data_IF_542023483492
#
_entry.id   IF_542023483492
#
_cell.length_a   1.000
_cell.length_b   1.000
_cell.length_c   1.000
_cell.angle_alpha   90.00
_cell.angle_beta   90.00
_cell.angle_gamma   90.00
#
_symmetry.space_group_name_H-M   'P 1'
#
loop_
_entity.id
_entity.type
_entity.pdbx_description
1 polymer ?
#
# COMPACT_ATOMS: atom_id res chain seq x y z
N UNK A 1 14.75 24.74 20.31
CA UNK A 1 14.46 24.16 18.58
C UNK A 1 13.85 22.95 18.81
N UNK A 2 12.37 22.70 17.75
CA UNK A 2 11.92 21.50 17.59
C UNK A 2 12.55 21.04 16.56
N UNK A 3 12.29 19.34 16.97
CA UNK A 3 13.74 18.32 16.98
C UNK A 3 12.62 18.25 15.15
N UNK A 4 13.62 17.73 14.65
CA UNK A 4 12.76 17.60 13.32
C UNK A 4 12.34 15.80 13.38
N UNK A 5 11.30 16.01 13.41
CA UNK A 5 10.64 14.55 12.99
C UNK A 5 10.04 14.07 12.25
N UNK A 6 10.23 12.60 11.41
CA UNK A 6 9.50 12.26 10.47
C UNK A 6 8.84 10.94 10.90
N UNK A 7 7.32 10.89 10.76
CA UNK A 7 6.52 9.44 10.55
C UNK A 7 6.48 9.01 9.41
N UNK A 8 6.96 7.94 9.13
CA UNK A 8 7.06 6.98 7.93
C UNK A 8 5.65 5.78 8.32
N UNK A 9 4.63 5.52 6.91
CA UNK A 9 3.76 4.75 6.66
C UNK A 9 4.69 3.88 5.22
N UNK A 10 5.14 2.83 4.96
CA UNK A 10 5.74 2.05 3.97
C UNK A 10 4.87 1.47 3.52
N UNK A 11 3.43 1.76 3.07
CA UNK A 11 2.99 1.02 2.82
C UNK A 11 3.39 -0.03 1.07
N UNK A 12 2.67 -0.42 0.65
CA UNK A 12 3.31 -1.71 -0.46
C UNK A 12 2.79 -0.61 -1.82
N UNK A 13 1.19 -0.15 -2.09
CA UNK A 13 1.24 0.76 -2.96
C UNK A 13 1.71 2.12 -2.95
N UNK A 14 1.31 2.98 -1.32
CA UNK A 14 2.02 4.40 -1.22
C UNK A 14 2.58 4.03 -0.32
N UNK A 15 3.99 4.94 -0.30
CA UNK A 15 4.10 5.66 1.54
C UNK A 15 3.66 7.13 1.39
N UNK A 16 3.58 7.40 2.89
CA UNK A 16 3.12 8.63 3.23
C UNK A 16 4.40 8.64 4.04
N UNK A 17 4.53 9.87 3.99
CA UNK A 17 5.97 10.45 5.01
C UNK A 17 5.54 12.31 5.49
N UNK A 18 5.40 12.11 6.85
CA UNK A 18 4.61 13.28 7.52
C UNK A 18 6.27 13.59 8.00
N UNK A 19 6.41 15.37 7.66
CA UNK A 19 7.49 15.95 8.25
C UNK A 19 6.84 17.11 9.42
N UNK A 20 6.88 16.56 10.71
CA UNK A 20 6.62 17.93 11.46
C UNK A 20 6.52 19.23 12.00
N UNK A 21 8.13 19.14 11.20
CA UNK A 21 8.56 20.76 11.69
C UNK A 21 7.82 21.66 10.32
N UNK A 22 7.19 21.13 9.27
CA UNK A 22 6.44 22.18 8.79
C UNK A 22 4.75 21.66 8.57
N UNK A 23 4.66 20.65 9.14
CA UNK A 23 3.13 19.97 9.04
C UNK A 23 2.84 19.38 7.41
N UNK A 24 4.00 18.60 6.75
CA UNK A 24 3.46 18.49 5.35
C UNK A 24 3.36 17.14 5.49
N UNK A 25 2.56 16.43 4.38
CA UNK A 25 2.41 15.28 3.97
C UNK A 25 2.94 14.96 3.04
N UNK A 26 4.06 14.11 2.67
CA UNK A 26 4.17 13.17 1.35
C UNK A 26 3.62 12.17 0.97
N UNK A 27 2.80 11.68 0.02
CA UNK A 27 1.98 10.55 -0.40
C UNK A 27 2.24 10.50 -2.10
N UNK A 28 2.70 9.33 -1.91
CA UNK A 28 3.67 8.71 -3.89
C UNK A 28 3.61 7.22 -3.71
N UNK A 29 3.06 6.37 -5.06
CA UNK A 29 3.56 5.43 -4.98
C UNK A 29 4.38 5.22 -4.51
N UNK A 30 4.93 3.75 -4.08
CA UNK A 30 6.19 3.30 -3.67
C UNK A 30 6.37 2.08 -5.18
N UNK A 31 6.39 2.67 -6.09
CA UNK A 31 7.43 2.37 -7.24
C UNK A 31 8.55 2.94 -7.29
N UNK A 32 9.52 1.96 -7.99
CA UNK A 32 10.67 2.16 -9.13
C UNK A 32 11.04 1.82 -10.25
N UNK A 33 11.10 2.61 -10.95
CA UNK A 33 11.73 2.41 -12.63
C UNK A 33 13.26 2.52 -12.61
N UNK A 34 13.65 1.33 -13.04
CA UNK A 34 15.30 1.39 -13.08
C UNK A 34 15.72 0.86 -14.67
N UNK A 35 16.16 1.82 -14.97
CA UNK A 35 16.64 1.12 -16.58
C UNK A 35 18.08 0.66 -16.54
N UNK A 36 18.32 -0.50 -17.77
CA UNK A 36 19.81 -0.84 -17.28
C UNK A 36 20.21 -1.83 -16.27
N UNK A 37 19.54 -2.02 -15.61
CA UNK A 37 19.50 -2.56 -14.42
C UNK A 37 20.04 -2.00 -13.30
N UNK A 38 20.82 -0.72 -13.22
CA UNK A 38 21.13 0.14 -12.12
C UNK A 38 20.49 1.39 -11.88
N UNK A 39 20.42 1.97 -13.42
CA UNK A 39 19.96 3.65 -13.39
C UNK A 39 18.44 3.72 -12.47
N UNK A 40 18.24 4.69 -11.62
CA UNK A 40 16.81 5.22 -11.42
C UNK A 40 16.24 6.05 -12.42
N UNK A 41 15.52 5.80 -13.33
CA UNK A 41 14.79 6.76 -14.29
C UNK A 41 13.77 7.44 -13.73
N UNK A 42 12.70 6.64 -13.13
CA UNK A 42 11.82 7.49 -12.44
C UNK A 42 11.21 6.67 -10.87
N UNK A 43 11.43 7.41 -10.07
CA UNK A 43 10.10 6.74 -8.93
C UNK A 43 8.42 7.70 -8.37
N UNK A 44 8.11 6.66 -7.05
CA UNK A 44 6.51 7.91 -7.28
C UNK A 44 5.36 7.19 -7.92
N UNK A 45 5.03 8.71 -8.21
CA UNK A 45 4.20 8.83 -9.14
C UNK A 45 4.38 8.39 -10.63
N UNK A 46 5.42 9.05 -10.57
CA UNK A 46 6.47 9.34 -12.34
C UNK A 46 6.31 7.77 -12.88
N UNK A 47 7.36 6.93 -11.49
CA UNK A 47 7.35 5.94 -12.10
C UNK A 47 5.91 4.56 -12.38
N UNK A 48 4.82 5.10 -11.64
CA UNK A 48 3.87 4.82 -11.39
C UNK A 48 3.05 4.61 -13.00
N UNK A 49 2.89 5.88 -13.56
CA UNK A 49 2.65 6.66 -14.90
C UNK A 49 3.27 5.46 -16.26
N UNK A 50 4.34 5.17 -15.82
CA UNK A 50 5.06 4.28 -16.90
C UNK A 50 4.83 2.87 -16.39
N UNK A 51 4.35 2.47 -15.70
CA UNK A 51 3.52 1.19 -15.30
C UNK A 51 2.61 0.26 -16.48
N UNK A 52 2.84 -0.92 -17.01
CA UNK A 52 2.43 -1.63 -17.85
C UNK A 52 2.69 -1.09 -18.92
N UNK A 53 3.48 -0.02 -19.14
CA UNK A 53 3.60 0.71 -20.43
C UNK A 53 5.20 1.07 -21.09
N UNK A 54 5.54 0.66 -20.07
CA UNK A 54 7.35 1.16 -19.82
C UNK A 54 8.09 0.14 -21.01
N UNK A 55 8.88 0.52 -21.82
CA UNK A 55 10.00 -0.16 -23.04
C UNK A 55 10.59 -1.23 -21.87
N UNK A 56 10.94 -2.66 -22.61
CA UNK A 56 11.79 -3.48 -22.11
C UNK A 56 13.21 -3.62 -21.62
N UNK A 57 13.55 -2.15 -21.46
CA UNK A 57 15.06 -1.88 -20.92
C UNK A 57 14.45 -0.93 -19.51
N UNK A 58 13.46 -0.71 -19.31
CA UNK A 58 12.94 -0.21 -18.02
C UNK A 58 11.86 -1.40 -17.29
N UNK A 59 12.55 -1.97 -16.27
CA UNK A 59 11.62 -2.69 -15.21
C UNK A 59 11.38 -1.92 -14.13
N UNK A 60 9.96 -1.98 -14.10
CA UNK A 60 9.19 -1.20 -12.86
C UNK A 60 8.95 -2.20 -12.01
N UNK A 61 9.23 -1.68 -10.47
CA UNK A 61 8.62 -3.06 -9.60
C UNK A 61 8.44 -1.89 -8.04
N UNK A 62 7.43 -2.63 -7.54
CA UNK A 62 7.31 -2.36 -5.95
C UNK A 62 8.35 -3.08 -5.21
N UNK A 63 9.33 -1.98 -4.35
CA UNK A 63 9.94 -2.51 -3.55
C UNK A 63 9.67 -3.43 -2.21
N UNK A 64 8.47 -3.27 -1.83
CA UNK A 64 7.70 -4.10 -0.80
C UNK A 64 6.86 -5.03 -1.36
N UNK A 65 6.39 -5.89 -0.71
CA UNK A 65 5.83 -6.66 -1.28
C UNK A 65 4.71 -7.88 -0.11
N UNK A 66 3.50 -7.71 0.24
CA UNK A 66 2.85 -8.51 1.21
C UNK A 66 3.18 -7.85 2.69
N UNK A 67 3.34 -6.53 2.81
CA UNK A 67 4.08 -6.39 3.92
C UNK A 67 5.38 -6.21 4.70
N UNK A 68 6.19 -6.50 3.63
CA UNK A 68 7.59 -6.75 3.70
C UNK A 68 8.52 -6.08 3.16
N UNK A 69 9.76 -5.57 3.21
CA UNK A 69 10.76 -5.47 2.31
C UNK A 69 11.37 -6.33 1.25
N UNK A 70 10.82 -6.56 -0.49
CA UNK A 70 11.24 -7.54 -1.01
C UNK A 70 12.84 -7.23 -1.64
N UNK A 71 13.12 -5.62 -1.49
CA UNK A 71 13.81 -5.12 -2.63
C UNK A 71 14.87 -3.93 -1.48
N UNK A 72 15.13 -4.25 -0.51
CA UNK A 72 16.37 -3.09 0.36
C UNK A 72 16.84 -2.49 -0.03
N UNK A 73 17.47 -2.40 -1.68
CA UNK A 73 18.38 -1.44 -2.02
C UNK A 73 17.41 0.09 -2.93
N UNK A 74 16.42 -0.87 -3.58
CA UNK A 74 15.57 0.22 -4.05
C UNK A 74 14.70 0.68 -3.25
N UNK A 75 14.24 0.08 -2.09
CA UNK A 75 13.59 0.67 -1.30
C UNK A 75 14.77 1.97 -0.31
N UNK A 76 15.78 1.56 0.17
CA UNK A 76 16.26 3.15 0.63
C UNK A 76 16.46 3.94 -0.21
N UNK A 77 16.99 3.77 -1.84
CA UNK A 77 17.02 4.60 -2.53
C UNK A 77 15.42 5.88 -2.60
N UNK A 78 14.34 4.67 -2.76
CA UNK A 78 12.86 5.61 -2.98
C UNK A 78 12.93 6.77 -1.51
N UNK A 79 13.26 5.79 -0.02
CA UNK A 79 13.32 6.68 0.73
C UNK A 79 14.17 7.71 0.97
N UNK A 80 15.08 7.80 0.69
CA UNK A 80 15.95 9.00 0.11
C UNK A 80 15.40 9.91 -0.84
N UNK A 81 14.95 9.47 -1.58
CA UNK A 81 14.49 10.92 -2.66
C UNK A 81 13.29 11.23 -2.58
N UNK A 82 12.27 10.64 -1.74
CA UNK A 82 11.40 11.21 -0.86
C UNK A 82 11.45 12.36 0.15
N UNK A 83 12.78 11.75 0.85
CA UNK A 83 13.12 12.83 1.85
C UNK A 83 13.86 14.27 1.57
N UNK A 84 14.48 14.08 0.40
CA UNK A 84 15.09 14.97 -0.44
C UNK A 84 13.99 15.65 -0.83
N UNK A 85 13.18 14.82 -1.88
CA UNK A 85 11.68 16.47 -2.17
C UNK A 85 11.26 16.56 -1.03
N UNK A 86 10.95 16.49 0.39
CA UNK A 86 10.05 16.81 1.21
C UNK A 86 10.87 18.16 1.90
N UNK A 87 12.48 17.51 1.74
CA UNK A 87 13.29 18.39 2.73
C UNK A 87 14.19 19.53 1.78
N UNK A 88 13.56 20.01 0.42
CA UNK A 88 14.18 20.46 -0.63
C UNK A 88 15.78 20.45 -0.86
N UNK A 89 15.94 18.89 -0.74
CA UNK A 89 17.04 18.21 -0.85
C UNK A 89 18.72 18.56 0.43
N UNK A 90 17.95 19.45 1.40
CA UNK A 90 18.50 19.50 2.51
C UNK A 90 18.12 18.83 3.85
N UNK A 91 18.51 17.20 3.71
CA UNK A 91 18.18 16.47 5.00
C UNK A 91 18.84 16.75 6.38
N UNK A 92 18.64 17.24 7.31
CA UNK A 92 18.98 17.54 8.52
C UNK A 92 18.98 16.19 9.70
N UNK A 93 20.03 16.20 10.50
CA UNK A 93 19.30 15.50 11.93
C UNK A 93 18.01 14.86 11.99
N UNK A 94 17.45 13.92 12.11
CA UNK A 94 16.08 13.96 12.62
C UNK A 94 16.09 12.51 13.33
N UNK A 95 14.42 12.64 13.93
CA UNK A 95 14.20 11.49 14.34
C UNK A 95 13.01 10.83 13.53
N UNK A 96 13.13 9.31 13.21
CA UNK A 96 12.78 8.63 12.53
C UNK A 96 11.32 7.80 13.05
N UNK A 97 10.34 7.44 13.21
CA UNK A 97 9.38 6.97 13.63
C UNK A 97 8.56 6.02 12.25
N UNK A 98 8.94 4.76 12.33
CA UNK A 98 8.39 3.86 11.01
C UNK A 98 7.55 3.37 11.83
N UNK A 99 5.86 3.14 10.86
CA UNK A 99 4.67 2.05 11.36
C UNK A 99 5.28 0.88 10.23
N UNK A 100 5.40 -0.04 10.92
CA UNK A 100 5.66 -1.48 10.55
C UNK A 100 4.36 -2.98 10.69
N UNK A 101 4.08 -3.31 9.58
CA UNK A 101 2.88 -4.81 9.85
C UNK A 101 3.42 -5.13 11.44
N UNK A 102 2.29 -5.33 12.13
CA UNK A 102 2.10 -6.11 13.79
C UNK A 102 2.57 -7.48 13.48
N UNK A 103 2.11 -8.20 12.52
CA UNK A 103 2.44 -9.81 12.36
C UNK A 103 3.45 -9.97 11.65
N UNK A 104 4.49 -9.38 12.07
CA UNK A 104 5.82 -9.98 11.02
C UNK A 104 7.02 -10.51 12.25
N UNK A 105 8.43 -10.65 11.69
CA UNK A 105 8.84 -11.73 12.12
C UNK A 105 9.89 -10.60 12.72
N UNK A 106 10.66 -11.22 13.87
CA UNK A 106 11.93 -10.13 14.12
C UNK A 106 13.33 -9.26 13.51
N UNK A 107 12.88 -10.63 12.58
CA UNK A 107 14.05 -9.97 11.26
C UNK A 107 13.40 -9.29 9.92
N UNK A 108 12.37 -9.54 9.79
CA UNK A 108 11.01 -8.60 9.34
C UNK A 108 11.42 -6.95 9.70
N UNK A 109 10.78 -6.94 11.18
CA UNK A 109 11.81 -5.62 11.72
C UNK A 109 12.39 -4.92 11.80
N UNK A 110 13.47 -5.95 11.55
CA UNK A 110 14.93 -5.43 12.02
C UNK A 110 15.27 -4.77 10.42
N UNK A 111 14.73 -5.40 9.21
CA UNK A 111 14.73 -5.01 8.24
C UNK A 111 14.35 -3.38 7.46
N UNK A 112 13.09 -3.00 8.41
CA UNK A 112 13.01 -1.23 8.65
C UNK A 112 13.71 -0.70 9.15
N UNK A 113 13.98 -1.07 10.59
CA UNK A 113 15.23 -0.32 10.93
C UNK A 113 16.33 -0.22 10.70
N UNK A 114 16.95 -0.80 9.31
CA UNK A 114 18.20 -0.80 8.79
C UNK A 114 17.85 -0.28 7.84
N UNK A 115 17.12 -0.65 7.00
CA UNK A 115 16.43 0.61 5.92
C UNK A 115 16.70 1.67 6.32
N UNK A 116 16.12 2.61 7.20
CA UNK A 116 16.45 3.89 7.39
C UNK A 116 18.25 4.10 8.12
N UNK A 117 18.07 3.26 8.46
CA UNK A 117 20.19 3.32 9.09
C UNK A 117 20.76 4.13 7.90
N UNK A 118 20.56 2.72 7.06
CA UNK A 118 21.45 2.41 5.62
C UNK A 118 20.77 3.99 4.55
N UNK A 119 19.82 4.28 4.44
CA UNK A 119 19.41 4.94 3.33
C UNK A 119 20.77 6.47 3.60
N UNK A 120 21.09 6.44 4.15
CA UNK A 120 21.98 7.71 4.49
C UNK A 120 21.03 9.08 4.74
N UNK A 121 20.25 8.97 5.72
CA UNK A 121 18.86 10.46 5.75
C UNK A 121 19.10 10.62 7.04
N UNK A 122 20.39 10.71 7.49
CA UNK A 122 21.29 11.56 8.77
C UNK A 122 20.28 10.95 10.38
N UNK A 123 19.89 9.97 10.10
CA UNK A 123 19.20 9.00 11.42
C UNK A 123 19.31 9.85 12.97
N UNK A 124 19.14 10.16 13.43
CA UNK A 124 19.50 10.76 15.23
C UNK A 124 19.08 9.52 15.95
N UNK A 125 18.02 9.28 15.55
CA UNK A 125 17.06 8.05 16.47
C UNK A 125 16.10 7.71 15.21
N UNK A 126 15.57 6.11 15.67
CA UNK A 126 15.41 5.48 14.58
C UNK A 126 14.44 4.52 15.56
N UNK A 127 12.58 4.47 15.42
CA UNK A 127 11.64 4.34 16.56
C UNK A 127 11.12 3.18 15.09
N UNK A 128 10.72 1.77 15.32
CA UNK A 128 9.40 1.02 14.75
C UNK A 128 8.50 0.91 15.72
N UNK A 129 7.20 1.29 15.08
CA UNK A 129 6.01 1.44 15.53
C UNK A 129 5.10 0.58 15.04
N UNK A 130 4.63 -0.46 15.68
CA UNK A 130 3.22 -1.24 15.34
C UNK A 130 2.67 -0.78 14.63
N UNK A 131 1.89 -0.85 13.25
CA UNK A 131 0.73 -0.26 12.50
C UNK A 131 -0.78 -0.17 13.21
N UNK A 132 -0.56 -1.15 13.69
CA UNK A 132 -1.93 -1.34 14.63
C UNK A 132 -1.91 -0.10 15.51
N UNK A 133 -1.07 -0.07 16.76
CA UNK A 133 -0.64 1.48 17.33
C UNK A 133 -1.03 2.42 16.88
N UNK A 134 -0.02 2.52 15.64
CA UNK A 134 -0.28 3.92 15.13
C UNK A 134 -1.40 4.17 14.01
N UNK A 135 -2.25 3.57 14.08
CA UNK A 135 -3.40 3.35 13.25
C UNK A 135 -4.44 3.78 14.46
N UNK A 136 -4.67 2.90 15.86
CA UNK A 136 -5.18 3.35 17.09
C UNK A 136 -4.93 5.03 17.18
N UNK A 137 -3.83 5.43 17.14
CA UNK A 137 -3.76 6.44 17.80
C UNK A 137 -4.06 7.78 16.24
N UNK A 138 -3.71 7.48 15.27
CA UNK A 138 -4.11 8.16 14.18
C UNK A 138 -5.51 8.02 14.15
N UNK A 139 -6.66 7.67 14.41
CA UNK A 139 -8.15 7.22 14.58
C UNK A 139 -8.68 7.84 16.08
N UNK A 140 -7.43 8.64 16.92
CA UNK A 140 -8.15 9.55 18.23
C UNK A 140 -8.61 7.94 19.04
N UNK A 141 -8.60 6.83 19.12
CA UNK A 141 -8.86 5.92 19.90
C UNK A 141 -8.14 5.91 21.14
N UNK A 142 -8.59 6.07 22.66
CA UNK A 142 -7.57 5.94 23.59
C UNK A 142 -7.66 4.64 23.66
N UNK A 143 -5.96 3.96 23.09
CA UNK A 143 -5.76 2.90 23.30
C UNK A 143 -5.16 2.62 24.70
N UNK A 144 -5.18 2.79 25.56
CA UNK A 144 -4.94 2.92 26.95
C UNK A 144 -6.15 2.44 27.44
N UNK A 145 -6.85 2.43 26.87
CA UNK A 145 -8.59 2.20 27.84
C UNK A 145 -8.68 0.08 27.81
N UNK A 146 -9.04 0.23 29.00
CA UNK A 146 -8.96 -1.29 28.85
C UNK A 146 -9.98 -2.21 28.16
N UNK A 147 -10.91 -1.64 27.99
CA UNK A 147 -12.17 -1.94 26.80
C UNK A 147 -11.32 -2.10 25.31
N UNK A 148 -11.37 -3.60 24.80
CA UNK A 148 -10.57 -3.80 23.60
C UNK A 148 -11.21 -3.12 22.28
N UNK A 149 -10.25 -3.08 22.06
CA UNK A 149 -10.99 -1.97 20.59
C UNK A 149 -9.98 -3.12 19.03
N UNK A 150 -11.46 -3.18 18.10
CA UNK A 150 -11.02 -4.01 16.92
C UNK A 150 -10.55 -2.87 16.25
N UNK A 151 -9.58 -3.28 15.00
CA UNK A 151 -8.89 -2.59 13.98
C UNK A 151 -8.49 -3.41 12.79
N UNK A 152 -9.52 -3.10 12.34
CA UNK A 152 -9.22 -3.72 10.39
C UNK A 152 -9.07 -2.74 9.55
N UNK A 153 -7.54 -2.89 9.06
CA UNK A 153 -6.78 -1.97 8.70
C UNK A 153 -6.49 -3.03 6.88
N UNK A 154 -7.18 -2.59 6.11
CA UNK A 154 -7.50 -3.39 4.39
C UNK A 154 -6.81 -2.48 3.80
N UNK A 155 -5.11 -2.91 3.46
CA UNK A 155 -4.26 -2.15 2.23
C UNK A 155 -4.32 -2.92 1.21
N UNK A 156 -3.23 -2.63 0.45
CA UNK A 156 -3.41 -3.03 -0.59
C UNK A 156 -3.17 -4.48 -1.21
N UNK A 157 -1.96 -4.79 -0.38
CA UNK A 157 -1.50 -6.30 -0.49
C UNK A 157 -2.21 -7.03 0.61
N UNK A 158 -2.49 -6.61 1.62
CA UNK A 158 -2.40 -7.06 3.08
C UNK A 158 -3.71 -6.42 3.56
N UNK A 159 -4.49 -7.34 4.63
CA UNK A 159 -5.19 -7.26 5.54
C UNK A 159 -4.87 -6.67 6.84
N UNK A 160 -4.69 -5.90 7.91
CA UNK A 160 -4.12 -6.69 9.64
C UNK A 160 -5.77 -5.86 10.33
N UNK A 161 -5.38 -7.03 11.12
CA UNK A 161 -6.91 -7.25 12.03
C UNK A 161 -6.02 -7.56 13.25
N UNK A 162 -6.40 -6.30 13.95
CA UNK A 162 -5.51 -6.15 15.86
C UNK A 162 -6.70 -5.86 16.46
N UNK A 163 -6.68 -6.74 18.09
CA UNK A 163 -7.44 -6.05 18.87
C UNK A 163 -5.78 -4.80 19.76
N UNK A 164 -6.83 -3.91 20.09
CA UNK A 164 -5.37 -3.51 21.17
C UNK A 164 -6.42 -3.06 22.25
N UNK A 165 -5.55 -3.39 23.46
CA UNK A 165 -6.09 -2.68 24.64
C UNK A 165 -4.65 -2.31 25.84
N UNK A 166 -5.35 -1.64 26.87
CA UNK A 166 -4.75 -1.23 27.83
C UNK A 166 -2.72 -0.68 26.86
N UNK A 167 -3.07 -0.16 25.91
CA UNK A 167 -1.55 0.24 25.36
C UNK A 167 -0.70 -0.51 24.43
N UNK A 168 -1.54 -1.72 24.67
CA UNK A 168 -0.88 -2.68 23.79
C UNK A 168 -1.67 -3.57 22.80
N UNK A 169 -0.89 -4.64 21.76
CA UNK A 169 -1.95 -5.31 21.12
C UNK A 169 -1.72 -6.89 21.92
N UNK A 170 -3.21 -6.91 22.01
CA UNK A 170 -3.65 -8.16 22.88
C UNK A 170 -3.57 -9.24 21.37
N UNK A 171 -4.02 -8.93 20.51
CA UNK A 171 -4.10 -10.20 19.16
C UNK A 171 -3.52 -9.16 17.70
N UNK A 172 -3.05 -10.28 17.04
CA UNK A 172 -3.02 -9.61 15.79
C UNK A 172 -2.46 -10.89 14.68
N UNK A 173 -3.37 -10.55 13.47
CA UNK A 173 -3.25 -11.29 11.88
C UNK A 173 -3.33 -10.35 11.32
N UNK A 174 -1.93 -11.39 10.04
CA UNK A 174 -1.71 -10.58 8.93
C UNK A 174 -2.30 -11.29 7.84
N UNK A 175 -3.27 -11.32 6.88
CA UNK A 175 -4.03 -12.02 6.02
C UNK A 175 -3.31 -11.28 4.56
N UNK A 176 -3.15 -12.15 3.47
CA UNK A 176 -2.46 -11.72 2.54
C UNK A 176 -3.90 -11.41 1.24
N UNK A 177 -4.72 -11.08 1.97
CA UNK A 177 -5.54 -10.38 1.02
C UNK A 177 -6.37 -8.88 1.39
N UNK A 178 -5.87 -8.03 0.23
CA UNK A 178 -6.00 -6.65 -0.40
C UNK A 178 -6.45 -6.05 -1.47
N UNK A 179 -6.39 -5.01 -1.17
CA UNK A 179 -6.57 -3.76 -2.80
C UNK A 179 -6.06 -4.95 -4.26
N UNK A 180 -5.03 -5.19 -3.99
CA UNK A 180 -4.71 -5.90 -5.04
C UNK A 180 -5.34 -7.49 -5.41
N UNK A 181 -5.69 -7.77 -4.42
CA UNK A 181 -6.52 -9.33 -4.64
C UNK A 181 -7.73 -8.81 -5.57
N UNK A 182 -8.56 -7.33 -4.97
CA UNK A 182 -9.50 -7.23 -5.51
C UNK A 182 -9.65 -7.19 -7.02
N UNK A 183 -8.75 -6.13 -6.97
CA UNK A 183 -8.67 -5.69 -8.80
C UNK A 183 -7.91 -7.45 -9.55
N UNK A 184 -7.31 -7.65 -9.23
CA UNK A 184 -6.91 -9.40 -9.86
C UNK A 184 -8.34 -9.83 -10.44
N UNK A 185 -9.16 -9.97 -9.25
CA UNK A 185 -10.75 -10.58 -9.03
C UNK A 185 -11.24 -9.70 -10.06
N UNK A 186 -11.44 -8.45 -10.57
CA UNK A 186 -12.18 -7.90 -11.34
C UNK A 186 -11.49 -8.08 -12.86
N UNK A 187 -10.57 -7.98 -12.90
CA UNK A 187 -9.70 -8.25 -14.40
C UNK A 187 -9.66 -9.68 -14.63
N UNK A 188 -9.80 -10.90 -13.58
CA UNK A 188 -10.37 -12.25 -14.08
C UNK A 188 -11.56 -12.10 -14.48
N UNK A 189 -12.90 -11.88 -13.33
CA UNK A 189 -14.11 -11.46 -14.19
C UNK A 189 -14.45 -11.04 -15.36
N UNK A 190 -13.59 -9.82 -15.84
CA UNK A 190 -13.68 -9.18 -17.35
C UNK A 190 -13.34 -10.23 -18.45
N UNK A 191 -12.18 -10.52 -18.03
CA UNK A 191 -11.52 -11.88 -18.95
C UNK A 191 -12.52 -12.88 -19.00
N UNK A 192 -13.38 -13.67 -18.05
CA UNK A 192 -14.18 -14.53 -18.05
C UNK A 192 -15.53 -14.28 -18.88
N UNK A 193 -16.22 -12.93 -18.74
CA UNK A 193 -17.33 -12.34 -19.12
C UNK A 193 -17.09 -11.94 -20.37
N UNK A 194 -16.27 -11.04 -20.30
CA UNK A 194 -16.29 -10.32 -21.93
C UNK A 194 -15.27 -11.04 -23.11
N UNK A 195 -14.47 -11.71 -22.59
CA UNK A 195 -12.89 -12.08 -22.96
C UNK A 195 -11.95 -10.75 -23.63
N UNK A 196 -11.78 -9.75 -22.62
CA UNK A 196 -11.40 -8.78 -22.51
C UNK A 196 -10.27 -8.51 -21.13
N UNK A 197 -9.31 -7.98 -21.89
CA UNK A 197 -8.00 -7.81 -20.84
C UNK A 197 -7.93 -6.78 -20.73
N UNK A 198 -8.52 -5.99 -19.50
CA UNK A 198 -7.54 -5.04 -18.46
C UNK A 198 -6.28 -4.54 -18.14
N UNK A 199 -6.02 -3.41 -17.76
CA UNK A 199 -4.74 -3.21 -17.01
C UNK A 199 -5.18 -3.01 -15.87
N UNK A 200 -4.15 -2.80 -14.84
CA UNK A 200 -4.23 -3.21 -13.25
C UNK A 200 -5.09 -1.29 -12.82
N UNK A 201 -4.09 -0.28 -13.05
CA UNK A 201 -4.92 0.52 -13.20
C UNK A 201 -6.37 0.86 -13.27
N UNK A 202 -6.69 0.56 -14.66
CA UNK A 202 -8.28 0.40 -14.89
C UNK A 202 -8.88 -0.53 -14.08
N UNK A 203 -8.61 -1.51 -13.56
CA UNK A 203 -9.21 -2.90 -12.54
C UNK A 203 -9.72 -1.85 -11.11
N UNK A 204 -7.88 -1.04 -10.76
CA UNK A 204 -7.85 -0.33 -9.79
C UNK A 204 -9.68 0.89 -9.72
N UNK A 205 -9.45 1.52 -10.94
CA UNK A 205 -10.43 2.45 -10.83
C UNK A 205 -12.20 1.91 -10.74
N UNK A 206 -12.03 0.60 -11.92
CA UNK A 206 -13.73 0.39 -11.63
C UNK A 206 -13.60 -0.02 -10.43
N UNK A 207 -12.52 -0.66 -9.45
CA UNK A 207 -13.34 -0.83 -8.19
C UNK A 207 -13.59 0.17 -7.36
N UNK A 208 -12.75 1.62 -7.32
CA UNK A 208 -12.85 3.02 -6.78
C UNK A 208 -14.34 3.67 -7.20
N UNK A 209 -14.68 3.27 -8.55
CA UNK A 209 -16.11 4.35 -8.96
C UNK A 209 -17.27 3.00 -8.86
N UNK A 210 -17.50 1.85 -8.78
CA UNK A 210 -18.37 0.67 -8.78
C UNK A 210 -18.56 0.10 -7.80
N UNK A 211 -17.39 -0.10 -6.82
CA UNK A 211 -17.61 -1.12 -5.44
C UNK A 211 -18.29 -0.55 -4.70
N UNK A 212 -19.69 -0.72 -4.78
CA UNK A 212 -20.81 -0.43 -3.87
C UNK A 212 -21.49 -1.36 -3.19
N UNK A 213 -21.28 -0.98 -2.09
CA UNK A 213 -22.09 -2.64 -0.82
C UNK A 213 -23.78 -2.24 -0.87
N UNK A 214 -24.19 -0.59 -1.39
CA UNK A 214 -25.14 -0.27 -1.47
C UNK A 214 -26.10 -0.38 -2.25
N UNK A 215 -25.82 -1.42 -3.35
CA UNK A 215 -26.74 -2.09 -4.49
C UNK A 215 -27.41 -0.72 -5.54
N UNK A 216 -26.56 0.10 -5.84
CA UNK A 216 -26.91 1.29 -6.45
C UNK A 216 -26.50 0.43 -8.24
N UNK A 217 -27.25 0.06 -9.17
CA UNK A 217 -27.12 -0.31 -10.29
C UNK A 217 -26.19 0.95 -11.13
N UNK A 218 -25.11 1.39 -11.23
CA UNK A 218 -24.47 1.79 -12.04
C UNK A 218 -23.46 1.06 -12.77
N UNK A 219 -22.94 1.60 -13.92
CA UNK A 219 -21.75 1.46 -14.72
C UNK A 219 -20.81 1.82 -15.02
N UNK A 220 -19.73 1.27 -15.01
CA UNK A 220 -18.51 1.92 -15.78
C UNK A 220 -18.32 1.68 -16.74
N UNK A 221 -17.73 2.45 -18.02
CA UNK A 221 -17.40 2.03 -19.38
C UNK A 221 -15.54 1.82 -19.68
N UNK A 222 -15.26 1.01 -19.45
CA UNK A 222 -13.07 0.64 -20.05
C UNK A 222 -13.23 0.40 -20.90
N UNK A 223 -11.56 0.95 -21.33
CA UNK A 223 -11.14 -0.23 -22.39
C UNK A 223 -10.55 -0.87 -22.14
N UNK A 224 -10.55 -1.64 -22.90
CA UNK A 224 -9.38 -3.13 -23.11
C UNK A 224 -8.78 -3.82 -24.62
N UNK A 225 -8.26 -4.50 -23.77
CA UNK A 225 -7.89 -5.92 -25.48
C UNK A 225 -8.68 -6.91 -25.49
N UNK A 226 -9.18 -6.96 -26.79
CA UNK A 226 -10.34 -7.92 -26.99
C UNK A 226 -9.36 -9.32 -27.10
N UNK A 227 -9.59 -10.43 -26.40
CA UNK A 227 -8.50 -11.76 -26.59
C UNK A 227 -8.46 -12.14 -27.64
N UNK A 228 -9.62 -12.18 -28.91
CA UNK A 228 -9.78 -13.27 -30.05
C UNK A 228 -9.29 -12.30 -30.97
N UNK A 229 -9.48 -11.13 -31.05
CA UNK A 229 -9.19 -9.76 -32.26
C UNK A 229 -8.00 -9.10 -31.83
N UNK A 230 -7.89 -8.89 -30.36
CA UNK A 230 -6.11 -8.46 -30.36
C UNK A 230 -6.29 -6.66 -30.00
N UNK A 231 -7.83 -6.49 -30.73
CA UNK A 231 -8.44 -5.21 -30.79
C UNK A 231 -8.65 -4.09 -29.90
N UNK A 232 -8.66 -2.81 -29.70
CA UNK A 232 -9.10 -2.13 -28.49
C UNK A 232 -10.53 -1.91 -28.60
N UNK A 233 -11.21 -2.72 -27.27
CA UNK A 233 -12.37 -2.58 -27.34
C UNK A 233 -13.41 -1.82 -25.74
N UNK A 234 -13.81 -1.02 -26.08
CA UNK A 234 -14.85 -0.47 -25.28
C UNK A 234 -15.94 -1.50 -24.73
N UNK A 235 -16.23 -1.63 -23.34
CA UNK A 235 -17.47 -2.04 -22.47
C UNK A 235 -17.65 -1.51 -21.38
N UNK A 236 -19.40 -1.61 -21.16
CA UNK A 236 -19.91 -1.26 -19.55
C UNK A 236 -19.56 -2.11 -18.73
N UNK A 237 -19.52 -2.26 -17.67
CA UNK A 237 -18.96 -3.11 -16.14
C UNK A 237 -20.05 -2.86 -15.88
N UNK A 238 -21.34 -3.47 -15.39
CA UNK A 238 -22.27 -3.35 -14.36
C UNK A 238 -21.69 -3.43 -13.03
N UNK A 239 -22.15 -2.49 -11.79
CA UNK A 239 -21.58 -2.60 -10.48
C UNK A 239 -21.98 -4.25 -10.07
N UNK A 240 -23.34 -5.16 -10.45
CA UNK A 240 -23.32 -6.68 -9.62
C UNK A 240 -22.19 -7.52 -9.91
N UNK A 241 -21.34 -6.96 -11.33
CA UNK A 241 -20.57 -8.24 -11.78
C UNK A 241 -19.24 -7.91 -10.86
N UNK A 242 -18.97 -6.59 -11.00
CA UNK A 242 -17.59 -6.07 -9.66
C UNK A 242 -18.13 -6.70 -8.44
N UNK A 243 -18.57 -6.04 -7.55
CA UNK A 243 -19.48 -7.00 -6.35
C UNK A 243 -19.35 -8.06 -6.27
N UNK A 244 -20.07 -9.00 -7.22
CA UNK A 244 -19.84 -10.82 -6.94
C UNK A 244 -18.53 -10.87 -7.36
N UNK A 245 -17.77 -10.23 -7.94
CA UNK A 245 -16.15 -10.91 -8.07
C UNK A 245 -15.95 -10.67 -7.09
N UNK A 246 -15.68 -9.77 -6.05
CA UNK A 246 -15.20 -9.19 -4.84
C UNK A 246 -15.48 -10.32 -3.46
N UNK A 247 -16.67 -10.44 -3.58
CA UNK A 247 -17.43 -11.70 -2.29
C UNK A 247 -16.82 -12.37 -1.81
N UNK A 248 -15.88 -12.78 -2.54
CA UNK A 248 -15.30 -14.48 -1.55
C UNK A 248 -13.95 -13.83 -1.11
N UNK A 249 -13.47 -12.23 -1.66
CA UNK A 249 -12.15 -11.79 -0.92
C UNK A 249 -12.65 -10.94 0.66
N UNK A 250 -14.08 -10.73 0.20
CA UNK A 250 -14.65 -10.17 1.60
C UNK A 250 -15.27 -11.35 2.74
N UNK A 251 -15.82 -11.96 2.08
CA UNK A 251 -15.78 -13.50 3.01
C UNK A 251 -14.55 -13.89 4.17
N UNK A 252 -12.91 -13.87 3.25
CA UNK A 252 -12.25 -14.16 3.98
C UNK A 252 -11.76 -13.02 4.93
N UNK A 253 -11.62 -11.67 4.31
CA UNK A 253 -11.59 -10.81 5.53
C UNK A 253 -12.38 -11.29 6.61
N UNK A 254 -13.81 -11.76 6.58
CA UNK A 254 -14.77 -11.52 7.32
C UNK A 254 -14.88 -12.61 8.64
N UNK A 255 -14.25 -13.61 8.37
CA UNK A 255 -14.07 -14.99 8.61
C UNK A 255 -12.66 -14.77 9.48
N UNK A 256 -11.67 -13.64 8.70
CA UNK A 256 -10.77 -14.20 9.87
C UNK A 256 -11.00 -13.26 10.67
N UNK A 257 -11.91 -11.93 10.96
CA UNK A 257 -12.55 -11.35 12.02
C UNK A 257 -13.05 -12.33 13.09
N UNK A 258 -13.72 -13.04 12.29
CA UNK A 258 -15.05 -13.86 13.43
C UNK A 258 -13.77 -14.53 14.25
N UNK A 259 -12.63 -15.14 13.75
CA UNK A 259 -11.46 -16.22 14.25
C UNK A 259 -10.99 -15.44 15.39
N UNK A 260 -10.70 -14.37 15.24
CA UNK A 260 -9.99 -13.38 16.25
C UNK A 260 -10.72 -12.90 16.99
N UNK A 261 -11.84 -12.78 17.42
CA UNK A 261 -12.84 -12.37 17.85
C UNK A 261 -13.57 -13.33 18.93
#
# INVERSE_FOLDING_TARGET
MLNNVFGIDLGTNNIKIYNRADDTILVEKNMIAIENKNNVFAYGDSAFDMYEKAPSNIHISYPLSNGVIADIHNMEKIVRFFLNDLTGNSIKSADYYIAVPTDVTEVEKRAFYDLIRDANVKAKKIMVVEKAVADGLGLDIDVKNSQGVLIVNVGFDTTEISILSLGGIVLSRLIKVGGQKFDDAIRAAVRKQYNLIIGGKTAENVKISLADLEKENRGAVVYGRDIVTGLPVERELPTAMIDESLIEHFYTIIDNIKVIL
#
